data_IF_267708422271
#
_entry.id   IF_267708422271
#
_cell.length_a   1.000
_cell.length_b   1.000
_cell.length_c   1.000
_cell.angle_alpha   90.00
_cell.angle_beta   90.00
_cell.angle_gamma   90.00
#
_symmetry.space_group_name_H-M   'P 1'
#
loop_
_entity.id
_entity.type
_entity.pdbx_description
1 polymer ?
#
# COMPACT_ATOMS: atom_id res chain seq x y z
N UNK A 1 -3.34 14.99 -4.00
CA UNK A 1 -2.28 15.29 -3.14
C UNK A 1 -1.22 14.44 -2.30
N UNK A 2 -0.06 14.40 -2.09
CA UNK A 2 1.30 13.69 -2.08
C UNK A 2 0.94 13.18 -0.37
N UNK A 3 0.91 12.21 -0.18
CA UNK A 3 0.54 11.56 1.40
C UNK A 3 2.13 11.30 1.93
N UNK A 4 2.55 11.53 3.37
CA UNK A 4 3.42 11.70 3.94
C UNK A 4 3.72 10.35 4.46
N UNK A 5 4.71 9.62 4.59
CA UNK A 5 5.13 8.19 5.66
C UNK A 5 5.42 8.95 7.09
N UNK A 6 4.40 8.45 7.87
CA UNK A 6 4.77 8.43 9.24
C UNK A 6 5.94 7.77 9.79
N UNK A 7 6.74 8.18 10.83
CA UNK A 7 7.72 7.50 11.11
C UNK A 7 7.41 5.83 11.81
N UNK A 8 5.73 5.65 12.43
CA UNK A 8 5.27 4.39 12.81
C UNK A 8 5.13 3.22 12.03
N UNK A 9 5.78 2.52 12.53
CA UNK A 9 5.91 1.43 11.92
C UNK A 9 4.51 0.23 11.16
N UNK A 10 4.77 -0.57 10.28
CA UNK A 10 3.14 -0.93 9.85
C UNK A 10 3.08 -2.58 10.68
N UNK A 11 1.65 -2.97 10.44
CA UNK A 11 1.26 -3.67 11.36
C UNK A 11 1.31 -5.24 10.22
N UNK A 12 1.36 -6.49 10.91
CA UNK A 12 1.14 -7.41 9.93
C UNK A 12 -0.16 -7.86 10.25
N UNK A 13 -1.33 -7.82 9.62
CA UNK A 13 -2.88 -8.38 9.67
C UNK A 13 -3.49 -8.55 8.83
N UNK A 14 -3.86 -9.39 8.31
CA UNK A 14 -4.55 -9.58 6.72
C UNK A 14 -3.63 -9.00 5.91
N UNK A 15 -2.44 -8.87 5.77
CA UNK A 15 -1.40 -8.00 4.69
C UNK A 15 -0.86 -7.54 5.93
N UNK A 16 -0.13 -6.21 4.97
CA UNK A 16 0.21 -4.95 6.22
C UNK A 16 -0.43 -3.89 5.94
N UNK A 17 -0.71 -3.67 7.01
CA UNK A 17 -1.32 -1.94 7.56
C UNK A 17 -0.32 -0.76 7.66
N UNK A 18 -0.51 0.10 7.62
CA UNK A 18 0.47 1.24 7.83
C UNK A 18 -0.33 2.42 7.79
N UNK A 19 0.32 3.81 8.18
CA UNK A 19 -0.23 4.79 8.18
C UNK A 19 0.36 5.78 7.31
N UNK A 20 -0.35 7.13 6.94
CA UNK A 20 0.54 7.97 6.54
C UNK A 20 -0.05 9.37 6.69
N UNK A 21 -0.02 10.49 6.62
CA UNK A 21 -0.61 11.82 6.91
C UNK A 21 -0.66 12.64 5.34
N UNK A 22 -1.71 12.81 5.42
CA UNK A 22 -2.16 14.40 4.40
C UNK A 22 -1.57 15.31 4.71
N UNK A 23 -1.70 16.21 3.87
CA UNK A 23 -1.19 18.01 3.82
C UNK A 23 -1.54 18.82 5.58
N UNK A 24 -2.58 18.25 5.72
CA UNK A 24 -3.26 18.96 7.09
C UNK A 24 -2.72 18.15 8.27
N UNK A 25 -2.01 16.77 8.40
CA UNK A 25 -1.43 16.78 9.49
C UNK A 25 -2.54 15.34 9.53
N UNK A 26 -3.73 14.81 9.25
CA UNK A 26 -4.62 13.73 9.29
C UNK A 26 -3.86 12.65 9.33
N UNK A 27 -4.18 11.76 9.94
CA UNK A 27 -3.52 9.96 9.66
C UNK A 27 -4.50 9.62 8.99
N UNK A 28 -4.22 9.23 7.76
CA UNK A 28 -4.89 7.87 6.75
C UNK A 28 -4.07 6.61 6.77
N UNK A 29 -5.31 5.83 7.01
CA UNK A 29 -4.61 4.23 6.93
C UNK A 29 -4.78 3.24 6.22
N UNK A 30 -4.33 3.06 5.64
CA UNK A 30 -4.02 1.75 4.12
C UNK A 30 -3.87 0.61 5.04
N UNK A 31 -4.26 -0.38 4.04
CA UNK A 31 -4.20 -2.12 3.82
C UNK A 31 -4.00 -2.25 2.48
N UNK A 32 -2.70 -3.05 2.67
CA UNK A 32 -2.43 -3.94 1.25
C UNK A 32 -2.63 -5.44 2.08
N UNK A 33 -3.65 -6.32 0.91
CA UNK A 33 -3.97 -7.53 1.16
C UNK A 33 -2.46 -8.38 1.08
N UNK A 34 -2.55 -9.97 1.79
CA UNK A 34 -1.78 -10.58 1.57
C UNK A 34 -1.66 -10.90 -0.04
N UNK A 35 -2.71 -11.12 -0.65
CA UNK A 35 -2.78 -11.55 -1.78
C UNK A 35 -2.43 -10.68 -2.93
N UNK A 36 -2.57 -9.06 -2.76
CA UNK A 36 -1.82 -8.00 -3.54
C UNK A 36 -0.11 -7.84 -3.29
N UNK A 37 -0.33 -8.36 -1.97
CA UNK A 37 1.85 -8.25 -2.26
C UNK A 37 2.17 -9.65 -3.01
N UNK A 38 1.22 -10.55 -2.89
CA UNK A 38 2.05 -11.89 -3.30
C UNK A 38 1.88 -11.73 -4.83
N UNK A 39 0.65 -11.64 -5.56
CA UNK A 39 0.46 -11.13 -7.01
C UNK A 39 1.82 -10.55 -6.98
N UNK A 40 2.49 -9.10 -6.70
CA UNK A 40 2.85 -8.36 -7.07
C UNK A 40 4.10 -8.95 -7.20
N UNK A 41 4.23 -9.52 -5.95
CA UNK A 41 5.87 -10.29 -5.93
C UNK A 41 6.35 -11.24 -7.14
N UNK A 42 5.23 -12.04 -7.37
CA UNK A 42 5.03 -13.24 -7.89
C UNK A 42 5.62 -12.27 -9.82
N UNK A 43 4.53 -10.95 -9.89
CA UNK A 43 5.12 -10.50 -11.06
C UNK A 43 6.51 -10.01 -11.14
N UNK A 44 7.12 -9.61 -10.27
CA UNK A 44 8.34 -9.46 -10.46
C UNK A 44 9.44 -10.18 -9.89
N UNK A 45 9.34 -11.58 -10.03
CA UNK A 45 10.08 -13.08 -9.67
C UNK A 45 10.86 -12.01 -8.03
N UNK A 46 10.09 -11.54 -6.91
CA UNK A 46 10.34 -11.91 -5.34
C UNK A 46 9.93 -12.49 -4.70
N UNK A 47 10.71 -13.42 -4.14
CA UNK A 47 10.43 -14.30 -3.08
C UNK A 47 10.41 -13.90 -1.33
N UNK A 48 9.38 -13.97 -0.57
CA UNK A 48 9.59 -13.29 0.90
C UNK A 48 8.37 -13.37 1.41
N UNK A 49 8.33 -13.07 2.73
CA UNK A 49 7.91 -12.89 3.96
C UNK A 49 6.44 -11.17 3.42
N UNK A 50 5.36 -11.24 3.45
CA UNK A 50 4.59 -9.61 3.39
C UNK A 50 5.19 -8.52 3.84
N UNK A 51 5.99 -8.61 5.09
CA UNK A 51 6.59 -7.47 5.37
C UNK A 51 8.33 -7.40 4.89
N UNK A 52 9.01 -8.48 3.96
CA UNK A 52 9.78 -8.30 3.16
C UNK A 52 9.56 -7.57 2.16
N UNK A 53 8.22 -8.02 1.33
CA UNK A 53 8.07 -7.85 -0.28
C UNK A 53 7.32 -6.15 0.09
N UNK A 54 6.40 -6.14 1.43
CA UNK A 54 6.46 -4.16 1.44
C UNK A 54 7.42 -3.87 1.94
N UNK A 55 8.45 -3.80 2.39
CA UNK A 55 9.91 -3.39 2.96
C UNK A 55 10.44 -2.73 1.04
N UNK A 56 10.85 -4.21 0.61
CA UNK A 56 11.22 -3.70 -0.86
C UNK A 56 10.54 -3.00 -1.98
N UNK A 57 9.19 -3.09 -1.86
CA UNK A 57 8.31 -2.15 -2.32
C UNK A 57 7.65 -0.96 -1.75
N UNK A 58 8.19 -0.60 -0.67
CA UNK A 58 7.80 0.32 -0.05
C UNK A 58 7.30 1.47 -0.62
N UNK A 59 8.11 2.03 -1.01
CA UNK A 59 7.80 3.58 -1.75
C UNK A 59 6.86 3.47 -2.77
N UNK A 60 6.97 2.45 -3.97
CA UNK A 60 5.91 2.29 -4.79
C UNK A 60 4.25 2.01 -4.16
N UNK A 61 4.55 1.10 -3.27
CA UNK A 61 3.29 0.88 -2.14
C UNK A 61 2.60 2.23 -1.78
N UNK A 62 3.47 2.87 -1.14
CA UNK A 62 3.44 4.64 -0.72
C UNK A 62 2.42 5.45 -1.94
N UNK A 63 3.29 5.36 -2.86
CA UNK A 63 3.17 5.99 -3.73
C UNK A 63 1.45 5.61 -4.47
N UNK A 64 1.45 4.65 -4.17
CA UNK A 64 -0.37 3.64 -5.37
C UNK A 64 -0.98 4.14 -4.10
N UNK A 65 -0.48 4.03 -2.84
CA UNK A 65 -1.52 4.35 -2.00
C UNK A 65 -1.88 5.91 -1.89
N UNK A 66 -1.02 6.56 -2.06
CA UNK A 66 -1.33 8.40 -1.75
C UNK A 66 -2.17 8.49 -3.40
N UNK A 67 -2.06 8.07 -4.51
CA UNK A 67 -2.84 8.02 -5.95
C UNK A 67 -4.20 6.73 -5.17
N UNK A 68 -4.09 6.10 -4.99
CA UNK A 68 -5.86 5.71 -4.69
C UNK A 68 -6.41 6.44 -3.37
N UNK A 69 -5.94 6.91 -2.48
CA UNK A 69 -6.46 8.15 -1.58
C UNK A 69 -7.06 9.11 -2.26
N UNK A 70 -6.28 10.00 -3.35
CA UNK A 70 -6.68 10.87 -4.73
C UNK A 70 -8.12 10.63 -5.03
N UNK A 71 -8.02 8.92 -5.27
CA UNK A 71 -8.98 8.59 -6.61
C UNK A 71 -10.09 8.06 -5.44
N UNK A 72 -10.21 8.68 -4.10
CA UNK A 72 -11.30 8.00 -3.26
C UNK A 72 -11.57 6.55 -3.31
N UNK A 73 -10.27 6.01 -3.11
CA UNK A 73 -10.17 4.80 -3.49
C UNK A 73 -10.84 3.71 -2.64
N UNK A 74 -11.06 2.22 -2.71
CA UNK A 74 -11.77 1.12 -1.85
C UNK A 74 -11.89 1.34 -0.66
N UNK A 75 -12.41 1.37 0.44
CA UNK A 75 -12.27 0.92 1.38
C UNK A 75 -12.58 -0.17 2.64
N UNK A 76 -11.69 -1.08 3.27
CA UNK A 76 -12.37 -1.99 3.65
C UNK A 76 -12.92 -1.81 5.03
N UNK A 77 -13.74 -2.90 5.68
CA UNK A 77 -14.47 -2.78 6.47
C UNK A 77 -14.46 -2.28 8.00
N UNK A 78 -13.05 -1.81 8.13
CA UNK A 78 -12.39 -1.13 8.92
C UNK A 78 -12.23 0.18 8.75
N UNK A 79 -12.66 0.77 7.51
CA UNK A 79 -12.19 2.20 6.75
C UNK A 79 -10.85 2.57 6.45
N UNK A 80 -10.10 1.72 6.28
CA UNK A 80 -8.90 2.07 5.80
C UNK A 80 -9.10 1.68 4.13
N UNK A 81 -8.33 2.54 4.15
CA UNK A 81 -7.86 2.30 2.52
C UNK A 81 -6.99 1.44 1.65
N UNK A 82 -7.92 0.98 0.84
CA UNK A 82 -7.33 -0.31 0.00
C UNK A 82 -6.69 -0.78 -1.47
N UNK A 83 -4.98 -0.71 -0.83
CA UNK A 83 -4.11 -1.13 -2.09
C UNK A 83 -4.97 -2.24 -2.42
N UNK A 84 -4.97 -2.23 -4.05
CA UNK A 84 -5.27 -3.43 -4.68
C UNK A 84 -4.17 -4.27 -5.69
N UNK A 85 -3.92 -5.09 -5.87
CA UNK A 85 -3.09 -5.89 -6.63
C UNK A 85 -2.93 -5.60 -8.45
N UNK A 86 -4.40 -5.09 -9.00
CA UNK A 86 -4.18 -4.12 -9.81
C UNK A 86 -4.03 -2.77 -9.64
N UNK A 87 -4.12 -1.80 -8.65
CA UNK A 87 -3.42 -0.30 -8.78
C UNK A 87 -1.91 -1.01 -8.71
N UNK A 88 -1.52 -1.31 -7.83
CA UNK A 88 -0.09 -2.33 -7.80
C UNK A 88 0.40 -2.62 -9.64
N UNK A 89 -0.13 -3.51 -10.13
CA UNK A 89 0.11 -3.47 -11.65
C UNK A 89 -0.06 -2.61 -12.51
N UNK A 90 -0.55 -1.62 -12.33
CA UNK A 90 -0.83 -0.16 -13.15
C UNK A 90 0.20 0.55 -13.08
N UNK A 91 0.94 0.63 -12.03
CA UNK A 91 2.22 1.60 -12.08
C UNK A 91 3.31 0.67 -12.17
N UNK A 92 3.33 -0.99 -12.39
CA UNK A 92 4.84 -1.30 -12.95
C UNK A 92 4.16 -1.66 -14.33
N UNK A 93 3.49 -1.52 -14.83
CA UNK A 93 3.27 -1.57 -16.53
C UNK A 93 3.93 -0.47 -17.17
N UNK A 94 3.67 0.47 -16.62
CA UNK A 94 4.20 2.15 -16.87
C UNK A 94 5.27 2.79 -16.74
N UNK A 95 6.38 1.35 -16.08
CA UNK A 95 8.13 1.88 -16.51
C UNK A 95 8.56 0.45 -17.33
#
# INVERSE_FOLDING_TARGET
MPLTRLKDPYILQDGVRFLMADETGNTVAFRVSHEALRDHADRVHLSGTDSAIFEAYRELIEDVASKTFDAEGPFDDHGRILVTSEALARVTRSA
#
